data_IF_766672695698
#
_entry.id   IF_766672695698
#
_cell.length_a   1.000
_cell.length_b   1.000
_cell.length_c   1.000
_cell.angle_alpha   90.00
_cell.angle_beta   90.00
_cell.angle_gamma   90.00
#
_symmetry.space_group_name_H-M   'P 1'
#
loop_
_entity.id
_entity.type
_entity.pdbx_description
1 polymer ?
#
# COMPACT_ATOMS: atom_id res chain seq x y z
N UNK A 1 9.59 14.45 -0.51
CA UNK A 1 7.86 14.08 -0.27
C UNK A 1 8.02 12.72 -0.05
N UNK A 2 6.76 12.20 0.53
CA UNK A 2 6.57 10.74 0.94
C UNK A 2 6.03 10.02 -0.26
N UNK A 3 6.84 8.78 -0.55
CA UNK A 3 6.60 7.95 -1.39
C UNK A 3 6.47 6.56 -1.05
N UNK A 4 6.19 5.65 -1.56
CA UNK A 4 5.17 4.28 -1.21
C UNK A 4 5.28 3.22 -2.21
N UNK A 5 5.11 1.80 -1.83
CA UNK A 5 4.68 0.92 -2.39
C UNK A 5 3.39 0.47 -2.17
N UNK A 6 2.70 0.46 -3.81
CA UNK A 6 1.10 -0.33 -3.48
C UNK A 6 0.95 -1.77 -4.20
N UNK A 7 0.12 -2.42 -3.37
CA UNK A 7 0.15 -3.72 -4.24
C UNK A 7 -1.21 -3.63 -5.38
N UNK A 8 -1.23 -3.59 -6.26
CA UNK A 8 -2.29 -4.09 -7.32
C UNK A 8 -2.90 -4.94 -7.00
N UNK A 9 -4.48 -5.13 -6.97
CA UNK A 9 -5.31 -6.07 -7.08
C UNK A 9 -5.45 -6.75 -8.58
N UNK A 10 -5.58 -8.28 -7.81
CA UNK A 10 -6.12 -9.19 -9.40
C UNK A 10 -7.42 -9.37 -9.63
N UNK A 11 -7.45 -9.54 -11.11
CA UNK A 11 -8.58 -9.31 -11.41
C UNK A 11 -10.41 -9.55 -10.90
N UNK A 12 -9.77 -10.75 -9.83
CA UNK A 12 -10.88 -10.96 -9.04
C UNK A 12 -11.01 -10.15 -7.87
N UNK A 13 -10.33 -9.75 -7.50
CA UNK A 13 -10.26 -8.84 -6.16
C UNK A 13 -10.90 -7.39 -6.39
N UNK A 14 -10.62 -6.66 -7.71
CA UNK A 14 -10.77 -5.40 -7.90
C UNK A 14 -11.91 -5.63 -8.94
N UNK A 15 -12.51 -6.06 -9.44
CA UNK A 15 -13.61 -6.64 -9.66
C UNK A 15 -14.76 -6.13 -8.61
N UNK A 16 -14.59 -7.23 -7.30
CA UNK A 16 -15.12 -7.79 -6.17
C UNK A 16 -15.25 -5.96 -5.71
N UNK A 17 -13.99 -5.18 -5.76
CA UNK A 17 -13.88 -4.06 -4.83
C UNK A 17 -14.83 -2.92 -6.04
N UNK A 18 -14.82 -2.93 -7.42
CA UNK A 18 -15.67 -2.16 -8.05
C UNK A 18 -17.17 -2.28 -7.98
N UNK A 19 -17.22 -3.79 -7.82
CA UNK A 19 -18.68 -4.13 -7.69
C UNK A 19 -19.41 -3.17 -6.41
N UNK A 20 -18.53 -2.97 -5.15
CA UNK A 20 -19.43 -2.51 -3.64
C UNK A 20 -19.29 -1.38 -4.39
N UNK A 21 -17.93 -0.19 -4.75
CA UNK A 21 -17.94 0.96 -5.39
C UNK A 21 -19.29 1.21 -5.79
N UNK A 22 -19.42 0.63 -7.33
CA UNK A 22 -20.87 0.88 -8.06
C UNK A 22 -22.26 1.04 -7.13
N UNK A 23 -21.97 -0.13 -5.76
CA UNK A 23 -23.29 -0.31 -4.86
C UNK A 23 -23.40 0.93 -4.56
N UNK A 24 -22.30 1.23 -3.78
CA UNK A 24 -22.58 3.02 -2.89
C UNK A 24 -22.63 4.12 -3.81
N UNK A 25 -22.46 4.24 -5.14
CA UNK A 25 -22.70 5.15 -6.15
C UNK A 25 -24.30 5.34 -6.67
N UNK A 26 -24.73 3.72 -6.99
CA UNK A 26 -26.05 4.12 -7.04
C UNK A 26 -27.19 4.50 -5.95
N UNK A 27 -26.45 4.38 -4.29
CA UNK A 27 -27.00 4.17 -3.25
C UNK A 27 -26.88 5.73 -3.11
N UNK A 28 -25.83 6.63 -4.33
CA UNK A 28 -25.26 7.90 -3.58
C UNK A 28 -24.77 7.99 -2.20
N UNK A 29 -23.95 7.09 -1.83
CA UNK A 29 -23.09 7.07 -0.18
C UNK A 29 -21.57 7.57 -0.22
N UNK A 30 -21.54 8.88 0.19
CA UNK A 30 -20.01 8.94 0.10
C UNK A 30 -19.49 9.20 -1.30
N UNK A 31 -18.00 9.00 -1.59
CA UNK A 31 -17.58 9.09 -3.06
C UNK A 31 -16.63 7.91 -3.09
N UNK A 32 -16.27 7.51 -4.08
CA UNK A 32 -15.65 6.32 -4.40
C UNK A 32 -14.51 6.61 -5.26
N UNK A 33 -13.06 5.88 -4.93
CA UNK A 33 -12.21 6.26 -6.04
C UNK A 33 -12.47 6.16 -7.77
N UNK A 34 -13.45 4.87 -7.49
CA UNK A 34 -14.24 4.38 -9.07
C UNK A 34 -14.81 5.94 -9.72
N UNK A 35 -15.21 6.36 -9.54
CA UNK A 35 -15.63 8.25 -10.01
C UNK A 35 -14.95 9.04 -10.07
N UNK A 36 -13.11 8.93 -10.43
CA UNK A 36 -12.13 9.65 -10.33
C UNK A 36 -11.19 8.83 -11.32
N UNK A 37 -11.78 7.66 -11.78
CA UNK A 37 -10.93 6.75 -12.50
C UNK A 37 -9.70 5.96 -11.97
N UNK A 38 -10.05 6.03 -10.56
CA UNK A 38 -8.52 5.25 -9.61
C UNK A 38 -8.84 3.97 -9.72
N UNK A 39 -7.91 3.59 -9.66
CA UNK A 39 -7.69 1.73 -9.94
C UNK A 39 -7.54 1.23 -7.81
N UNK A 40 -8.58 0.07 -7.36
CA UNK A 40 -8.44 -0.56 -6.56
C UNK A 40 -6.73 -0.96 -5.88
N UNK A 41 -6.42 -0.65 -4.86
CA UNK A 41 -5.01 -0.76 -4.40
C UNK A 41 -4.68 -0.86 -2.95
N UNK A 42 -3.92 -1.55 -2.72
CA UNK A 42 -3.68 -1.52 -1.12
C UNK A 42 -1.92 -0.73 -1.06
N UNK A 43 -2.06 0.11 -0.16
CA UNK A 43 -0.86 0.78 0.33
C UNK A 43 -0.20 -0.06 1.05
N UNK A 44 1.25 -0.07 0.48
CA UNK A 44 1.25 -1.94 1.49
C UNK A 44 2.58 -0.91 2.32
N UNK A 45 3.68 -0.38 1.72
CA UNK A 45 4.65 0.53 2.59
C UNK A 45 4.44 2.15 2.06
N UNK A 46 4.63 2.78 2.74
CA UNK A 46 4.74 4.43 3.64
C UNK A 46 5.99 4.66 4.16
N UNK A 47 7.00 5.34 3.10
CA UNK A 47 8.08 6.20 3.80
C UNK A 47 7.74 7.59 3.37
N UNK A 48 8.20 8.52 4.83
CA UNK A 48 7.72 9.99 5.07
C UNK A 48 8.74 10.77 4.22
N UNK A 49 10.16 10.06 4.30
CA UNK A 49 10.98 10.93 3.71
C UNK A 49 11.60 9.61 2.81
N UNK A 50 13.06 10.43 2.19
CA UNK A 50 13.89 9.59 1.57
C UNK A 50 14.00 9.99 -0.23
N UNK A 51 14.89 8.68 -0.69
CA UNK A 51 15.35 8.51 -2.13
C UNK A 51 14.17 7.39 -2.95
N UNK A 52 12.97 8.66 -3.98
CA UNK A 52 12.66 6.99 -4.92
C UNK A 52 13.44 5.83 -5.58
N UNK A 53 14.84 6.22 -5.81
CA UNK A 53 16.05 4.68 -6.45
C UNK A 53 15.65 4.20 -5.44
N UNK A 54 15.63 3.97 -3.83
CA UNK A 54 15.55 2.95 -2.65
C UNK A 54 14.71 2.68 -2.95
N UNK A 55 13.15 2.74 -3.18
CA UNK A 55 12.20 1.88 -3.20
C UNK A 55 12.56 0.54 -4.83
N UNK A 56 12.84 1.34 -5.43
CA UNK A 56 13.33 -0.26 -6.68
C UNK A 56 14.48 -0.38 -5.63
N UNK A 57 15.35 -0.43 -5.08
CA UNK A 57 15.91 -1.75 -4.39
C UNK A 57 15.76 -2.25 -3.35
N UNK A 58 14.61 -2.03 -2.50
CA UNK A 58 13.45 -2.74 -1.08
C UNK A 58 12.66 -4.22 -2.45
N UNK A 59 12.21 -3.42 -3.48
CA UNK A 59 11.50 -3.87 -4.82
C UNK A 59 12.22 -5.52 -5.30
N UNK A 60 13.38 -5.23 -5.14
CA UNK A 60 14.34 -6.17 -6.15
C UNK A 60 14.85 -7.26 -4.99
N UNK A 61 15.61 -6.68 -3.57
CA UNK A 61 15.76 -7.56 -2.75
C UNK A 61 15.05 -8.26 -2.11
N UNK A 62 13.49 -8.00 -2.19
CA UNK A 62 12.51 -8.67 -1.58
C UNK A 62 11.52 -9.28 -2.47
N UNK A 63 11.69 -10.07 -3.17
CA UNK A 63 11.05 -11.25 -4.04
C UNK A 63 10.25 -11.89 -3.11
N UNK A 64 8.47 -11.52 -3.72
CA UNK A 64 7.73 -12.14 -3.06
C UNK A 64 6.73 -13.24 -3.79
N UNK A 65 7.00 -14.58 -2.92
CA UNK A 65 6.94 -16.08 -3.77
C UNK A 65 5.48 -16.37 -3.64
N UNK A 66 5.15 -15.84 -2.45
CA UNK A 66 3.52 -15.77 -1.96
C UNK A 66 2.70 -14.53 -2.13
N UNK A 67 1.91 -14.16 -3.16
CA UNK A 67 0.56 -13.01 -3.15
C UNK A 67 -0.18 -12.80 -2.89
N UNK A 68 -0.58 -13.93 -2.19
CA UNK A 68 -2.10 -14.01 -1.63
C UNK A 68 -2.71 -13.10 -0.95
N UNK A 69 -3.81 -12.39 -0.94
CA UNK A 69 -4.34 -11.42 -0.30
C UNK A 69 -5.95 -11.75 -0.13
N UNK A 70 -6.48 -11.72 1.33
CA UNK A 70 -7.83 -11.78 1.91
C UNK A 70 -8.32 -10.35 2.36
N UNK A 71 -9.62 -9.81 1.23
CA UNK A 71 -9.94 -8.88 1.49
C UNK A 71 -11.13 -9.12 2.59
N UNK A 72 -11.18 -8.15 4.15
CA UNK A 72 -12.46 -8.78 4.92
C UNK A 72 -13.05 -7.13 4.84
N UNK A 73 -14.70 -7.07 4.19
CA UNK A 73 -15.02 -6.19 4.59
C UNK A 73 -15.98 -5.85 6.07
N UNK A 74 -15.79 -5.05 6.67
CA UNK A 74 -15.05 -3.84 6.56
C UNK A 74 -14.64 -2.67 7.47
N UNK A 75 -13.62 -2.11 7.29
CA UNK A 75 -13.21 -0.95 8.76
C UNK A 75 -13.43 0.42 8.46
N UNK A 76 -13.80 0.82 9.47
CA UNK A 76 -13.60 2.37 9.38
C UNK A 76 -12.55 3.50 10.26
N UNK A 77 -12.54 4.47 9.57
CA UNK A 77 -11.68 5.55 10.37
C UNK A 77 -13.12 6.61 10.65
N UNK A 78 -13.16 6.95 11.79
CA UNK A 78 -14.27 8.01 11.89
C UNK A 78 -13.65 9.31 12.61
N UNK A 79 -12.65 9.56 12.19
CA UNK A 79 -12.12 10.95 12.44
C UNK A 79 -12.84 11.76 11.73
N UNK A 80 -11.74 13.72 11.69
CA UNK A 80 -12.80 14.29 10.87
C UNK A 80 -12.95 14.04 9.16
N UNK A 81 -12.07 12.68 8.62
CA UNK A 81 -12.49 12.62 7.18
C UNK A 81 -13.15 10.49 7.61
N UNK A 82 -14.35 10.69 7.57
CA UNK A 82 -14.52 9.80 7.56
C UNK A 82 -14.48 8.40 6.40
N UNK A 83 -13.31 7.84 6.59
CA UNK A 83 -13.29 6.84 5.49
C UNK A 83 -13.93 5.34 6.00
N UNK A 84 -14.79 4.63 4.82
CA UNK A 84 -14.47 2.94 4.80
C UNK A 84 -13.58 2.54 4.42
N UNK A 85 -13.21 1.70 4.51
CA UNK A 85 -11.88 0.59 3.66
C UNK A 85 -12.37 -0.75 3.88
N UNK A 86 -11.58 -1.61 3.38
CA UNK A 86 -11.47 -3.23 3.25
C UNK A 86 -10.03 -3.50 4.45
N UNK A 87 -10.12 -4.61 5.05
CA UNK A 87 -9.28 -4.77 5.74
C UNK A 87 -8.71 -6.05 5.09
N UNK A 88 -7.37 -6.24 5.26
CA UNK A 88 -6.75 -6.88 4.40
C UNK A 88 -5.77 -7.36 4.92
N UNK A 89 -5.87 -8.82 5.05
CA UNK A 89 -4.85 -10.56 5.34
C UNK A 89 -3.92 -10.56 4.32
N UNK A 90 -2.73 -10.22 4.63
CA UNK A 90 -1.61 -10.80 4.14
C UNK A 90 -1.03 -12.49 4.21
N UNK A 91 -0.90 -12.37 3.02
CA UNK A 91 0.19 -13.81 3.33
C UNK A 91 1.12 -13.90 4.24
N UNK A 92 2.07 -15.00 4.46
CA UNK A 92 3.39 -14.47 5.48
C UNK A 92 4.27 -13.94 4.51
N UNK A 93 4.50 -14.08 3.53
CA UNK A 93 5.58 -14.01 2.54
C UNK A 93 5.49 -12.48 2.03
N UNK A 94 4.48 -11.57 1.72
CA UNK A 94 4.17 -10.51 1.87
C UNK A 94 4.19 -9.84 3.71
N UNK A 95 3.59 -10.03 4.15
CA UNK A 95 4.04 -9.88 5.77
C UNK A 95 5.57 -9.59 6.14
N UNK A 96 6.51 -10.57 5.12
CA UNK A 96 7.63 -10.63 5.60
C UNK A 96 8.64 -9.49 4.67
N UNK A 97 7.77 -9.31 3.51
CA UNK A 97 8.44 -8.40 2.43
C UNK A 97 8.21 -6.70 2.95
N UNK A 98 6.65 -6.57 3.56
CA UNK A 98 6.80 -5.45 4.33
C UNK A 98 7.93 -5.16 5.36
N UNK A 99 7.58 -6.26 6.06
CA UNK A 99 9.06 -5.51 7.74
C UNK A 99 10.34 -5.72 6.80
N UNK A 100 10.56 -6.31 5.79
CA UNK A 100 12.27 -6.07 4.99
C UNK A 100 12.15 -4.91 4.78
N UNK A 101 10.81 -4.31 3.78
CA UNK A 101 10.90 -2.76 3.62
C UNK A 101 11.38 -2.09 4.25
N UNK A 102 10.78 -1.92 5.33
CA UNK A 102 11.08 -1.13 6.71
C UNK A 102 12.41 -1.19 7.11
N UNK A 103 12.92 -2.48 7.57
CA UNK A 103 14.29 -2.74 8.08
C UNK A 103 15.36 -1.64 7.36
N UNK A 104 15.38 -2.29 5.68
CA UNK A 104 16.31 -1.49 4.81
C UNK A 104 15.70 -0.28 4.27
N UNK A 105 14.77 0.34 4.51
CA UNK A 105 14.71 1.72 4.20
C UNK A 105 15.68 2.87 5.46
N UNK A 106 15.34 2.05 6.67
CA UNK A 106 16.23 2.86 7.93
C UNK A 106 17.44 2.20 7.50
N UNK A 107 18.05 1.22 7.35
CA UNK A 107 19.40 0.93 6.75
C UNK A 107 20.01 1.79 6.13
N UNK A 108 19.37 2.28 4.48
CA UNK A 108 19.77 2.94 3.67
C UNK A 108 19.55 4.50 4.32
N UNK A 109 18.56 4.78 4.94
CA UNK A 109 18.85 6.34 5.60
C UNK A 109 20.35 6.66 6.35
N UNK A 110 20.31 5.52 7.39
CA UNK A 110 21.53 5.44 7.74
C UNK A 110 22.97 5.58 7.01
N UNK A 111 23.03 4.71 5.62
CA UNK A 111 24.64 4.96 5.27
C UNK A 111 24.19 6.23 4.72
N UNK A 112 23.55 6.71 4.31
CA UNK A 112 23.05 7.94 3.24
C UNK A 112 23.56 9.14 4.30
N UNK A 113 23.30 9.05 6.00
CA UNK A 113 23.49 9.93 6.88
C UNK A 113 25.14 9.47 6.67
N UNK A 114 25.81 8.71 6.89
CA UNK A 114 27.52 8.16 7.13
C UNK A 114 27.76 8.93 5.74
N UNK A 115 27.98 8.82 4.60
CA UNK A 115 28.37 9.21 3.48
C UNK A 115 28.09 10.90 3.72
N UNK A 116 27.26 11.75 4.25
CA UNK A 116 27.29 13.18 4.44
C UNK A 116 28.80 13.99 5.74
N UNK A 117 28.99 12.36 6.01
CA UNK A 117 30.31 12.86 7.13
C UNK A 117 31.86 12.36 6.36
N UNK A 118 31.88 12.90 5.31
CA UNK A 118 33.44 12.36 5.15
C UNK A 118 34.05 14.33 4.87
N UNK A 119 34.37 15.06 6.53
CA UNK A 119 35.10 15.94 6.77
C UNK A 119 36.44 15.92 6.17
#
# INVERSE_FOLDING_TARGET
MAYGIGLTLDDMLDAKVREIWRQFEAARIGKTPGQFDEPPHITFSVFPLGNPSTLIELVDATPITDTKIRLIPFGAFLGEKRVLYYNVVLSPGLMEAHLKHFTMAVDIDAEDFGRGVEI
#
